data_IF_370000543669
#
_entry.id   IF_370000543669
#
_cell.length_a   1.000
_cell.length_b   1.000
_cell.length_c   1.000
_cell.angle_alpha   90.00
_cell.angle_beta   90.00
_cell.angle_gamma   90.00
#
_symmetry.space_group_name_H-M   'P 1'
#
loop_
_entity.id
_entity.type
_entity.pdbx_description
1 polymer ?
#
# COMPACT_ATOMS: atom_id res chain seq x y z
N UNK A 1 -23.32 28.25 -27.65
CA UNK A 1 -22.85 26.99 -28.36
C UNK A 1 -22.46 25.91 -27.07
N UNK A 2 -23.16 25.02 -27.08
CA UNK A 2 -22.77 24.28 -25.58
C UNK A 2 -21.56 22.94 -26.43
N UNK A 3 -20.42 23.18 -25.76
CA UNK A 3 -19.67 22.53 -26.27
C UNK A 3 -19.70 21.12 -26.15
N UNK A 4 -20.04 20.07 -27.13
CA UNK A 4 -20.25 18.67 -26.86
C UNK A 4 -19.00 18.19 -26.89
N UNK A 5 -18.54 17.34 -25.97
CA UNK A 5 -17.50 16.59 -25.62
C UNK A 5 -17.83 15.25 -26.05
N UNK A 6 -16.12 14.32 -26.49
CA UNK A 6 -16.48 12.92 -26.98
C UNK A 6 -16.50 12.40 -26.03
N UNK A 7 -15.63 12.58 -24.92
CA UNK A 7 -14.64 11.65 -23.42
C UNK A 7 -14.76 12.74 -22.80
N UNK A 8 -15.03 12.22 -21.27
CA UNK A 8 -14.10 12.38 -20.14
C UNK A 8 -13.54 11.96 -19.22
N UNK A 9 -12.55 12.29 -19.02
CA UNK A 9 -11.25 11.55 -17.91
C UNK A 9 -11.59 12.20 -17.08
N UNK A 10 -11.60 11.69 -15.92
CA UNK A 10 -11.72 11.84 -14.09
C UNK A 10 -10.58 11.01 -13.34
N UNK A 11 -10.04 11.89 -12.52
CA UNK A 11 -8.43 11.61 -11.55
C UNK A 11 -8.91 12.10 -10.35
N UNK A 12 -8.55 11.09 -9.79
CA UNK A 12 -9.15 11.30 -8.04
C UNK A 12 -9.65 10.30 -7.29
N UNK A 13 -9.83 10.83 -6.01
CA UNK A 13 -10.54 9.97 -4.84
C UNK A 13 -11.89 9.41 -5.33
N UNK A 14 -12.19 7.96 -4.98
CA UNK A 14 -13.41 7.41 -5.85
C UNK A 14 -14.54 7.97 -4.90
N UNK A 15 -15.06 8.69 -4.06
CA UNK A 15 -15.82 9.53 -3.90
C UNK A 15 -16.14 10.49 -4.84
N UNK A 16 -15.20 11.35 -5.24
CA UNK A 16 -15.32 12.42 -6.52
C UNK A 16 -15.66 11.53 -8.13
N UNK A 17 -14.61 10.13 -8.27
CA UNK A 17 -15.15 9.95 -9.47
C UNK A 17 -16.45 9.06 -9.69
N UNK A 18 -17.41 8.54 -8.60
CA UNK A 18 -18.47 8.35 -8.48
C UNK A 18 -20.02 9.36 -8.57
N UNK A 19 -19.37 10.36 -7.63
CA UNK A 19 -20.52 11.48 -7.91
C UNK A 19 -20.06 12.36 -9.04
N UNK A 20 -18.75 12.57 -9.67
CA UNK A 20 -19.06 13.14 -11.55
C UNK A 20 -19.28 11.98 -12.41
N UNK A 21 -19.19 10.93 -12.57
CA UNK A 21 -19.75 9.74 -13.29
C UNK A 21 -21.35 9.61 -12.90
N UNK A 22 -21.98 9.54 -11.87
CA UNK A 22 -23.26 9.32 -11.86
C UNK A 22 -24.01 10.90 -12.50
N UNK A 23 -23.61 12.05 -12.33
CA UNK A 23 -23.81 13.14 -12.76
C UNK A 23 -23.80 13.33 -14.32
N UNK A 24 -22.43 12.73 -15.11
CA UNK A 24 -22.67 12.60 -16.75
C UNK A 24 -23.53 11.62 -17.32
N UNK A 25 -24.04 10.49 -16.27
CA UNK A 25 -24.72 9.56 -16.69
C UNK A 25 -25.71 10.27 -16.86
N UNK A 26 -26.46 11.05 -15.38
CA UNK A 26 -27.77 11.90 -16.04
C UNK A 26 -28.11 12.63 -16.64
N UNK A 27 -26.98 13.45 -17.49
CA UNK A 27 -27.17 13.82 -18.57
C UNK A 27 -26.88 13.32 -19.80
N UNK A 28 -26.59 11.86 -19.97
CA UNK A 28 -27.50 11.00 -20.80
C UNK A 28 -25.45 11.15 -21.56
N UNK A 29 -24.61 10.98 -20.87
CA UNK A 29 -23.63 10.64 -21.70
C UNK A 29 -23.22 9.40 -21.49
N UNK A 30 -23.01 8.57 -22.33
CA UNK A 30 -22.66 6.97 -22.59
C UNK A 30 -21.27 6.55 -21.12
N UNK A 31 -21.53 5.60 -21.12
CA UNK A 31 -20.58 5.01 -19.95
C UNK A 31 -19.16 4.79 -20.05
N UNK A 32 -19.30 4.19 -22.03
CA UNK A 32 -17.82 4.21 -22.90
C UNK A 32 -16.94 5.49 -22.65
N UNK A 33 -17.65 6.44 -22.80
CA UNK A 33 -17.47 7.90 -22.85
C UNK A 33 -16.62 7.94 -21.71
N UNK A 34 -17.08 7.68 -20.35
CA UNK A 34 -16.47 7.99 -19.22
C UNK A 34 -14.97 7.56 -18.66
N UNK A 35 -13.82 7.77 -18.75
CA UNK A 35 -12.79 6.73 -18.53
C UNK A 35 -12.41 7.49 -17.24
N UNK A 36 -11.65 6.93 -16.18
CA UNK A 36 -11.39 6.99 -14.97
C UNK A 36 -10.51 6.54 -14.31
N UNK A 37 -9.37 6.84 -13.65
CA UNK A 37 -7.90 6.50 -12.93
C UNK A 37 -8.53 6.68 -11.41
N UNK A 38 -8.34 5.61 -10.60
CA UNK A 38 -8.51 6.09 -9.42
C UNK A 38 -7.27 6.38 -8.58
N UNK A 39 -6.80 6.74 -7.08
CA UNK A 39 -6.01 7.13 -6.77
C UNK A 39 -5.68 6.44 -5.68
N UNK A 40 -6.85 5.39 -5.29
CA UNK A 40 -6.92 4.21 -4.71
C UNK A 40 -7.90 3.00 -5.07
N UNK A 41 -7.06 2.36 -5.79
CA UNK A 41 -7.82 1.06 -6.27
C UNK A 41 -8.41 0.23 -5.25
N UNK A 42 -10.29 0.01 -4.94
CA UNK A 42 -10.54 -0.18 -4.05
C UNK A 42 -10.57 -2.26 -3.95
N UNK A 43 -9.22 -2.35 -4.54
CA UNK A 43 -8.47 -4.00 -4.79
C UNK A 43 -8.32 -4.53 -3.33
N UNK A 44 -9.42 -5.35 -3.24
CA UNK A 44 -8.92 -6.00 -1.86
C UNK A 44 -8.69 -5.80 -0.71
N UNK A 45 -9.17 -5.34 0.17
CA UNK A 45 -8.01 -5.07 1.57
C UNK A 45 -8.28 -6.62 2.23
N UNK A 46 -7.58 -7.12 2.49
CA UNK A 46 -7.48 -8.56 2.91
C UNK A 46 -7.12 -8.20 4.65
N UNK A 47 -8.47 -8.76 5.20
CA UNK A 47 -8.86 -8.69 6.52
C UNK A 47 -7.87 -8.67 7.03
N UNK A 48 -6.61 -8.03 7.67
CA UNK A 48 -6.00 -9.20 8.53
C UNK A 48 -6.56 -9.56 9.84
N UNK A 49 -6.29 -10.90 10.24
CA UNK A 49 -6.56 -11.55 11.41
C UNK A 49 -6.67 -10.98 12.05
N UNK A 50 -7.81 -10.52 12.88
CA UNK A 50 -7.96 -10.17 14.09
C UNK A 50 -7.29 -10.48 15.44
N UNK A 51 -6.05 -11.28 15.04
CA UNK A 51 -5.33 -12.09 15.96
C UNK A 51 -4.02 -11.68 16.03
N UNK A 52 -3.74 -10.70 15.72
CA UNK A 52 -2.62 -9.43 15.71
C UNK A 52 -3.01 -8.60 16.76
N UNK A 53 -3.01 -9.27 18.05
CA UNK A 53 -2.79 -8.37 19.40
C UNK A 53 -1.39 -8.04 19.94
N UNK A 54 0.01 -8.81 19.31
CA UNK A 54 1.26 -9.37 19.68
C UNK A 54 1.61 -7.94 19.34
N UNK A 55 3.19 -8.03 20.23
CA UNK A 55 4.45 -7.32 19.76
C UNK A 55 5.51 -8.39 18.92
N UNK A 56 6.19 -7.55 17.95
CA UNK A 56 7.55 -8.37 17.36
C UNK A 56 8.56 -7.58 17.31
N UNK A 57 9.36 -8.17 17.84
CA UNK A 57 11.20 -7.56 17.50
C UNK A 57 11.38 -7.57 16.54
N UNK A 58 11.68 -5.95 15.23
CA UNK A 58 11.93 -6.39 14.35
C UNK A 58 13.57 -5.38 14.29
N UNK A 59 14.12 -6.23 12.87
CA UNK A 59 15.21 -5.73 12.69
C UNK A 59 14.77 -4.59 11.22
N UNK A 60 15.23 -3.34 10.91
CA UNK A 60 15.99 -2.72 10.04
C UNK A 60 16.51 -3.05 9.78
N UNK A 61 16.74 -3.14 7.83
CA UNK A 61 17.97 -2.69 7.53
C UNK A 61 18.05 -1.44 6.38
N UNK A 62 18.18 -0.40 6.27
CA UNK A 62 18.63 0.83 5.52
C UNK A 62 19.58 1.11 5.59
N UNK A 63 20.17 1.44 4.41
CA UNK A 63 21.78 2.24 4.09
C UNK A 63 22.76 1.17 4.53
N UNK A 64 23.00 0.22 4.39
CA UNK A 64 23.66 -0.91 5.50
C UNK A 64 23.48 -0.43 6.78
N UNK A 65 22.59 0.59 7.79
CA UNK A 65 22.52 0.70 8.73
C UNK A 65 21.51 -0.65 9.55
N UNK A 66 21.71 -1.45 10.86
CA UNK A 66 20.52 -2.14 11.33
C UNK A 66 20.37 -1.31 12.68
N UNK A 67 18.94 -1.82 12.82
CA UNK A 67 18.11 -0.94 13.66
C UNK A 67 17.09 -2.20 14.28
N UNK A 68 17.28 -2.13 15.51
CA UNK A 68 16.60 -3.10 16.14
C UNK A 68 15.77 -2.57 17.20
N UNK A 69 14.23 -2.91 17.49
CA UNK A 69 13.33 -2.47 18.37
C UNK A 69 11.66 -2.93 18.28
N UNK A 70 11.05 -2.79 19.62
CA UNK A 70 9.97 -3.58 19.42
C UNK A 70 8.88 -2.36 18.72
N UNK A 71 8.12 -3.62 17.93
CA UNK A 71 6.66 -2.83 17.40
C UNK A 71 5.26 -4.00 17.69
N UNK A 72 4.30 -2.90 17.90
CA UNK A 72 2.99 -3.59 17.72
C UNK A 72 2.34 -3.94 16.39
N UNK A 73 2.10 -5.52 16.44
CA UNK A 73 1.63 -6.16 14.81
C UNK A 73 0.51 -5.23 14.61
N UNK A 74 -0.35 -4.69 15.25
CA UNK A 74 -1.42 -3.45 14.24
C UNK A 74 -0.54 -2.49 13.65
N UNK A 75 0.26 -1.84 14.15
CA UNK A 75 1.18 -1.22 13.04
C UNK A 75 2.02 -1.48 11.93
N UNK A 76 2.02 -0.53 10.93
CA UNK A 76 2.57 -1.14 9.76
C UNK A 76 4.02 -0.96 9.94
N UNK A 77 5.60 -1.78 9.44
CA UNK A 77 6.40 -1.56 9.11
C UNK A 77 7.30 -0.38 9.15
N UNK A 78 6.38 0.45 8.36
CA UNK A 78 6.94 1.63 7.85
C UNK A 78 6.51 2.79 8.67
N UNK A 79 5.66 2.75 9.78
CA UNK A 79 5.09 4.00 10.62
C UNK A 79 5.78 3.19 11.80
N UNK A 80 6.45 1.66 12.19
CA UNK A 80 6.68 1.75 13.17
C UNK A 80 8.81 2.23 13.22
N UNK A 81 8.95 2.18 12.10
CA UNK A 81 10.20 2.49 11.48
C UNK A 81 10.82 4.06 11.42
N UNK A 82 9.70 4.79 11.26
CA UNK A 82 9.51 6.54 10.52
C UNK A 82 9.62 6.89 12.44
N UNK A 83 8.79 6.47 13.10
CA UNK A 83 8.78 6.74 14.69
C UNK A 83 9.95 6.52 15.02
N UNK A 84 11.17 5.35 15.18
CA UNK A 84 12.48 5.20 15.39
C UNK A 84 13.10 6.48 14.28
N UNK A 85 12.86 6.98 14.04
CA UNK A 85 13.89 7.77 13.29
C UNK A 85 14.48 7.45 12.38
N UNK A 86 14.26 6.19 11.58
CA UNK A 86 14.97 5.51 10.39
C UNK A 86 14.37 5.83 9.23
N UNK A 87 15.22 6.69 8.49
CA UNK A 87 14.80 7.59 7.30
C UNK A 87 14.95 6.47 6.31
N UNK A 88 13.53 5.60 6.37
CA UNK A 88 13.12 4.19 5.30
C UNK A 88 12.34 5.29 4.47
N UNK A 89 12.27 4.73 3.11
CA UNK A 89 11.93 5.25 2.35
C UNK A 89 10.63 5.08 1.64
N UNK A 90 9.77 5.99 1.29
CA UNK A 90 8.39 5.78 1.44
C UNK A 90 7.84 7.02 -0.10
N UNK A 91 6.47 7.36 -0.76
CA UNK A 91 5.92 7.85 -1.32
C UNK A 91 4.14 7.66 -0.60
N UNK A 92 3.40 7.00 -1.48
CA UNK A 92 2.02 6.99 -1.07
C UNK A 92 1.13 6.83 -0.26
N UNK A 93 1.89 5.23 0.57
CA UNK A 93 1.65 5.03 1.55
C UNK A 93 0.22 4.01 1.85
N UNK A 94 -0.05 3.86 0.38
CA UNK A 94 -1.51 2.91 0.30
C UNK A 94 -1.63 1.73 -0.47
N UNK A 95 -0.27 1.59 -1.07
CA UNK A 95 0.07 -0.02 -1.50
C UNK A 95 0.20 0.51 -2.86
N UNK A 96 0.51 1.24 -3.34
CA UNK A 96 0.38 1.28 -4.75
C UNK A 96 1.63 1.69 -5.84
N UNK A 97 2.58 2.69 -4.85
CA UNK A 97 3.97 2.38 -5.44
C UNK A 97 5.07 1.46 -4.92
N UNK A 98 5.83 1.36 -5.60
CA UNK A 98 7.15 0.55 -4.59
C UNK A 98 7.94 1.17 -4.19
N UNK A 99 8.27 2.52 -3.79
CA UNK A 99 8.95 3.36 -2.98
C UNK A 99 9.17 2.75 -1.33
N UNK A 100 8.38 1.78 -0.97
CA UNK A 100 8.05 1.26 0.08
C UNK A 100 8.68 -0.18 0.13
N UNK A 101 9.20 -0.50 -0.74
CA UNK A 101 9.90 -2.08 -1.16
C UNK A 101 10.83 -2.22 0.04
N UNK A 102 10.58 -3.19 0.52
CA UNK A 102 11.81 -3.73 1.30
C UNK A 102 11.28 -5.70 1.25
N UNK A 103 12.34 -6.47 1.86
CA UNK A 103 12.12 -7.99 1.86
C UNK A 103 12.59 -8.40 2.98
N UNK A 104 11.51 -8.97 3.04
CA UNK A 104 11.54 -9.97 4.62
C UNK A 104 12.82 -11.44 4.56
N UNK A 105 13.99 -10.89 5.24
CA UNK A 105 14.77 -12.05 5.83
C UNK A 105 14.65 -12.86 6.64
N UNK A 106 13.83 -12.83 7.65
CA UNK A 106 13.57 -13.62 8.91
C UNK A 106 11.98 -13.11 8.65
N UNK A 107 11.44 -14.66 9.81
CA UNK A 107 10.05 -14.22 9.64
C UNK A 107 9.32 -14.13 8.92
N UNK A 108 7.89 -13.61 9.19
CA UNK A 108 6.77 -13.41 8.38
C UNK A 108 6.38 -11.90 8.51
N UNK A 109 5.54 -11.70 7.41
CA UNK A 109 4.53 -10.22 7.32
C UNK A 109 3.33 -10.38 6.59
N UNK A 110 2.43 -10.03 6.63
CA UNK A 110 1.01 -9.78 5.89
C UNK A 110 0.63 -8.31 5.60
N UNK A 111 0.55 -7.98 4.08
CA UNK A 111 0.49 -6.77 3.94
C UNK A 111 -1.63 -6.95 3.49
N UNK A 112 -1.91 -5.86 3.97
CA UNK A 112 -3.21 -5.02 4.10
C UNK A 112 -3.84 -5.04 2.56
N UNK A 113 -2.79 -4.14 1.93
CA UNK A 113 -3.51 -3.97 0.65
C UNK A 113 -2.05 -4.22 -0.29
N UNK A 114 -2.12 -4.25 -1.32
CA UNK A 114 -1.24 -4.55 -2.38
C UNK A 114 -1.56 -4.39 -3.77
N UNK A 115 -1.47 -3.88 -4.81
CA UNK A 115 -1.62 -3.20 -5.97
C UNK A 115 -0.61 -3.17 -7.33
N UNK A 116 0.47 -3.77 -6.62
CA UNK A 116 2.02 -3.69 -7.27
C UNK A 116 2.64 -4.71 -7.54
N UNK A 117 2.89 -5.88 -6.22
CA UNK A 117 3.63 -7.05 -6.00
C UNK A 117 2.85 -7.91 -6.84
N UNK A 118 3.50 -9.03 -7.51
CA UNK A 118 2.99 -10.54 -7.73
C UNK A 118 3.48 -11.09 -6.74
N UNK A 119 1.82 -12.39 -7.28
CA UNK A 119 2.38 -13.58 -5.88
C UNK A 119 3.58 -14.26 -5.97
N UNK A 120 4.47 -14.16 -7.21
CA UNK A 120 5.73 -14.99 -7.15
C UNK A 120 7.35 -13.78 -6.50
N UNK A 121 6.67 -12.10 -6.46
CA UNK A 121 7.37 -11.32 -5.43
C UNK A 121 6.83 -11.41 -4.33
N UNK A 122 6.15 -11.34 -3.75
CA UNK A 122 5.59 -11.85 -2.69
C UNK A 122 6.80 -13.07 -1.76
N UNK A 123 5.96 -14.21 -2.63
CA UNK A 123 7.02 -15.26 -2.23
C UNK A 123 8.21 -15.45 -2.08
N UNK A 124 8.72 -14.35 -2.66
CA UNK A 124 10.35 -14.30 -3.01
C UNK A 124 10.84 -13.42 -1.29
N UNK A 125 9.75 -12.94 -0.71
CA UNK A 125 9.62 -12.29 0.48
C UNK A 125 9.63 -10.87 0.75
N UNK A 126 8.95 -10.49 -0.76
CA UNK A 126 8.88 -8.77 -0.96
C UNK A 126 7.89 -8.56 -0.35
N UNK A 127 7.82 -6.93 0.21
CA UNK A 127 6.92 -6.37 0.95
C UNK A 127 6.61 -4.75 0.69
N UNK A 128 5.28 -4.30 0.63
CA UNK A 128 5.51 -3.01 0.77
C UNK A 128 5.30 -2.91 1.70
N UNK A 129 6.31 -2.19 3.11
CA UNK A 129 6.17 -2.08 4.52
C UNK A 129 5.47 -0.87 4.98
N UNK A 130 4.29 0.12 3.96
CA UNK A 130 3.44 0.61 4.61
C UNK A 130 2.26 0.11 4.63
N UNK A 131 2.45 -1.01 4.18
CA UNK A 131 1.20 -1.82 4.49
C UNK A 131 1.26 -3.65 5.09
N UNK A 132 2.52 -3.29 5.51
CA UNK A 132 2.84 -4.84 5.97
C UNK A 132 3.07 -4.48 6.98
N UNK A 133 2.38 -5.79 8.00
CA UNK A 133 2.37 -5.97 9.67
C UNK A 133 2.94 -7.50 9.54
N UNK A 134 3.94 -7.29 10.90
CA UNK A 134 4.30 -8.78 11.37
C UNK A 134 3.80 -9.59 12.06
N UNK A 135 3.70 -10.96 11.71
CA UNK A 135 2.56 -11.87 11.67
C UNK A 135 3.45 -13.21 12.77
N UNK A 136 4.72 -12.38 13.04
CA UNK A 136 5.76 -13.55 14.13
C UNK A 136 6.58 -12.95 15.01
N UNK A 137 6.69 -13.55 15.94
CA UNK A 137 7.54 -12.61 17.06
C UNK A 137 9.03 -12.11 16.82
N UNK A 138 9.90 -12.36 15.76
CA UNK A 138 10.61 -11.50 14.95
C UNK A 138 10.48 -12.09 14.10
N UNK A 139 11.05 -10.71 13.23
CA UNK A 139 10.98 -10.28 12.30
C UNK A 139 12.50 -9.11 11.44
N UNK A 140 12.73 -9.48 10.32
CA UNK A 140 13.85 -8.78 9.86
C UNK A 140 13.58 -8.16 8.64
N UNK A 141 13.81 -7.20 8.43
CA UNK A 141 13.65 -6.27 7.06
C UNK A 141 14.42 -5.65 6.33
N UNK A 142 14.98 -5.92 5.57
CA UNK A 142 16.00 -5.43 4.29
C UNK A 142 15.32 -4.25 3.47
N UNK A 143 15.53 -3.45 3.59
CA UNK A 143 15.39 -1.88 2.32
C UNK A 143 16.18 -2.03 1.28
N UNK A 144 17.62 -2.57 1.19
CA UNK A 144 18.66 -2.76 0.92
C UNK A 144 18.93 -3.39 -0.58
N UNK A 145 18.13 -4.94 0.06
CA UNK A 145 17.88 -6.37 -0.59
C UNK A 145 16.65 -6.13 -1.91
N UNK A 146 16.72 -5.08 -2.67
CA UNK A 146 15.41 -5.23 -3.37
C UNK A 146 15.49 -5.15 -4.97
#
# INVERSE_FOLDING_TARGET
KEKEFDKFYLCGPEEMINTVSNVLKEKNVKESAIKFELFTSSSQENPIKESLSGHSKITVMVDDEETTFEMSQKQSILDAALKQGIDAPYSCQGGICSSCLARVTEGAAEMKKNSILTDSEIAEGLILTCQAHPTTATIRVDYDDV
#
